data_IF_077523205482
#
_entry.id   IF_077523205482
#
_cell.length_a   1.000
_cell.length_b   1.000
_cell.length_c   1.000
_cell.angle_alpha   90.00
_cell.angle_beta   90.00
_cell.angle_gamma   90.00
#
_symmetry.space_group_name_H-M   'P 1'
#
loop_
_entity.id
_entity.type
_entity.pdbx_description
1 polymer ?
#
# COMPACT_ATOMS: atom_id res chain seq x y z
N UNK A 1 39.38 -57.44 5.85
CA UNK A 1 38.29 -57.45 6.47
C UNK A 1 38.71 -57.74 7.94
N UNK A 2 37.90 -56.96 9.12
CA UNK A 2 37.15 -56.02 8.82
C UNK A 2 37.24 -54.67 9.88
N UNK A 3 36.70 -53.68 10.05
CA UNK A 3 35.04 -53.12 9.66
C UNK A 3 35.37 -51.38 9.40
N UNK A 4 34.35 -50.63 8.97
CA UNK A 4 34.17 -49.32 9.02
C UNK A 4 34.16 -48.97 10.44
N UNK A 5 34.24 -47.38 10.40
CA UNK A 5 32.92 -46.76 10.01
C UNK A 5 33.48 -45.45 9.16
N UNK A 6 33.61 -44.62 8.12
CA UNK A 6 32.57 -44.16 7.45
C UNK A 6 31.70 -42.73 8.24
N UNK A 7 32.08 -41.90 8.41
CA UNK A 7 31.52 -40.74 8.71
C UNK A 7 31.93 -39.86 7.55
N UNK A 8 31.49 -40.41 6.36
CA UNK A 8 30.88 -39.07 5.11
C UNK A 8 30.58 -37.92 5.90
N UNK A 9 30.80 -36.63 6.17
CA UNK A 9 30.45 -35.95 6.47
C UNK A 9 29.81 -35.09 5.28
N UNK A 10 28.33 -36.17 5.20
CA UNK A 10 27.37 -35.53 4.03
C UNK A 10 27.01 -33.66 4.40
N UNK A 11 28.05 -33.06 4.44
CA UNK A 11 28.11 -31.49 4.41
C UNK A 11 26.87 -31.27 2.74
N UNK A 12 26.13 -31.70 2.45
CA UNK A 12 25.15 -31.16 1.59
C UNK A 12 24.35 -30.36 2.47
N UNK A 13 24.73 -29.24 3.40
CA UNK A 13 24.09 -27.91 3.41
C UNK A 13 24.18 -27.49 2.06
N UNK A 14 23.08 -27.82 1.47
CA UNK A 14 22.29 -26.89 0.39
C UNK A 14 21.80 -25.74 1.45
N UNK A 15 22.57 -24.93 1.92
CA UNK A 15 21.66 -23.56 1.58
C UNK A 15 21.03 -23.50 0.60
N UNK A 16 19.55 -24.08 0.74
CA UNK A 16 18.56 -23.87 -0.46
C UNK A 16 18.34 -22.25 -0.39
N UNK A 17 18.90 -22.08 -1.56
CA UNK A 17 19.07 -20.82 -1.90
C UNK A 17 17.56 -19.93 -1.89
N UNK A 18 17.16 -18.97 -1.63
CA UNK A 18 15.63 -18.91 -1.18
C UNK A 18 15.08 -18.70 -2.86
N UNK A 19 13.69 -19.30 -3.06
CA UNK A 19 13.08 -19.24 -4.26
C UNK A 19 12.95 -17.52 -4.65
N UNK A 20 12.85 -17.37 -6.27
CA UNK A 20 12.18 -15.89 -6.31
C UNK A 20 11.40 -15.30 -5.33
N UNK A 21 9.84 -15.96 -5.10
CA UNK A 21 8.95 -15.58 -4.85
C UNK A 21 9.40 -15.11 -2.98
N UNK A 22 10.11 -16.15 -2.49
CA UNK A 22 10.20 -16.20 -1.07
C UNK A 22 11.27 -14.85 -1.23
N UNK A 23 12.70 -14.30 -2.21
CA UNK A 23 12.96 -13.14 -1.87
C UNK A 23 12.56 -12.20 -2.39
N UNK A 24 11.19 -11.86 -3.36
CA UNK A 24 10.42 -10.73 -3.01
C UNK A 24 9.50 -10.24 -2.28
N UNK A 25 8.72 -11.35 -1.76
CA UNK A 25 8.40 -11.50 -0.27
C UNK A 25 8.90 -11.05 0.25
N UNK A 26 10.16 -11.32 0.65
CA UNK A 26 11.35 -10.53 1.86
C UNK A 26 11.50 -9.24 1.83
N UNK A 27 12.03 -8.68 0.43
CA UNK A 27 12.51 -7.74 0.02
C UNK A 27 11.12 -6.87 -0.03
N UNK A 28 10.30 -7.10 0.55
CA UNK A 28 8.95 -5.91 0.23
C UNK A 28 8.03 -6.03 1.50
N UNK A 29 8.44 -7.15 2.34
CA UNK A 29 7.74 -7.49 3.66
C UNK A 29 7.62 -6.05 4.71
N UNK A 30 8.60 -4.99 5.07
CA UNK A 30 8.12 -3.71 5.13
C UNK A 30 7.67 -2.92 4.60
N UNK A 31 7.61 -2.65 3.11
CA UNK A 31 6.88 -1.68 2.36
C UNK A 31 5.62 -1.54 3.02
N UNK A 32 5.10 -0.56 3.02
CA UNK A 32 3.64 0.33 3.51
C UNK A 32 3.43 0.87 1.94
N UNK A 33 2.37 -0.15 1.64
CA UNK A 33 1.68 0.16 0.37
C UNK A 33 0.67 0.44 0.67
N UNK A 34 -0.42 0.42 1.71
CA UNK A 34 -1.86 1.08 2.37
C UNK A 34 -2.09 2.60 2.39
N UNK A 35 -2.72 3.15 1.99
CA UNK A 35 -3.29 4.15 3.04
C UNK A 35 -2.96 4.12 4.09
N UNK A 36 -2.27 5.64 4.70
CA UNK A 36 -2.15 5.52 6.47
C UNK A 36 -2.79 6.77 6.52
N UNK A 37 -3.73 6.74 7.37
CA UNK A 37 -4.06 7.98 8.38
C UNK A 37 -3.17 9.06 8.99
N UNK A 38 -3.06 10.19 8.55
CA UNK A 38 -2.07 11.18 8.77
C UNK A 38 -0.70 11.03 7.33
N UNK A 39 -0.84 10.02 6.64
CA UNK A 39 0.25 10.04 5.63
C UNK A 39 -0.34 10.77 4.58
N UNK A 40 0.61 10.54 3.12
CA UNK A 40 0.22 11.51 1.74
C UNK A 40 -0.40 10.88 1.16
N UNK A 41 -1.49 10.34 0.38
CA UNK A 41 -1.56 9.52 -0.97
C UNK A 41 -1.82 10.24 -1.98
N UNK A 42 -1.48 9.52 -3.47
CA UNK A 42 -1.87 9.93 -4.86
C UNK A 42 -3.16 9.33 -4.90
N UNK A 43 -3.91 10.19 -5.18
CA UNK A 43 -5.54 9.74 -5.96
C UNK A 43 -4.76 9.19 -7.55
N UNK A 44 -5.28 7.92 -7.90
CA UNK A 44 -4.49 7.15 -8.89
C UNK A 44 -5.24 7.75 -10.53
N UNK A 45 -6.47 8.49 -10.30
CA UNK A 45 -7.23 8.64 -11.96
C UNK A 45 -6.64 10.28 -11.60
N UNK A 46 -6.82 11.20 -10.37
CA UNK A 46 -6.68 12.43 -11.15
C UNK A 46 -5.07 12.62 -11.14
N UNK A 47 -3.71 12.12 -10.61
CA UNK A 47 -2.95 12.11 -10.33
C UNK A 47 -2.37 13.15 -9.14
N UNK A 48 -3.12 13.26 -8.23
CA UNK A 48 -2.97 14.46 -7.47
C UNK A 48 -2.80 13.79 -6.33
N UNK A 49 -2.10 14.58 -5.01
CA UNK A 49 -1.65 14.47 -3.69
C UNK A 49 -2.80 14.44 -2.56
N UNK A 50 -3.07 13.66 -2.15
CA UNK A 50 -3.85 13.82 -1.25
C UNK A 50 -3.40 13.55 0.18
N UNK A 51 -3.79 14.25 1.47
CA UNK A 51 -3.13 13.75 2.46
C UNK A 51 -4.77 13.08 3.01
N UNK A 52 -4.29 11.89 3.61
CA UNK A 52 -5.00 10.95 4.53
C UNK A 52 -5.85 11.48 5.66
N UNK A 53 -6.52 11.96 6.32
CA UNK A 53 -7.35 12.34 7.28
C UNK A 53 -7.34 10.76 8.14
N UNK A 54 -7.63 9.85 7.90
CA UNK A 54 -8.92 8.90 8.62
C UNK A 54 -9.34 7.94 7.42
N UNK A 55 -9.33 6.43 8.10
CA UNK A 55 -10.36 5.81 7.29
C UNK A 55 -11.71 6.05 8.01
N UNK A 56 -12.73 5.93 7.26
CA UNK A 56 -14.26 6.78 7.74
C UNK A 56 -14.96 5.76 7.46
N UNK A 57 -14.93 4.38 6.73
CA UNK A 57 -15.22 3.29 7.06
C UNK A 57 -14.70 2.47 6.55
N UNK A 58 -14.94 1.23 6.78
CA UNK A 58 -14.30 -0.17 7.08
C UNK A 58 -14.78 -0.88 5.69
N UNK A 59 -15.76 -0.71 4.68
CA UNK A 59 -15.49 -1.20 2.96
C UNK A 59 -16.84 -0.48 2.86
N UNK A 60 -17.18 -0.68 1.20
CA UNK A 60 -17.78 0.33 0.53
C UNK A 60 -19.90 -0.14 0.65
N UNK A 61 -19.58 -1.27 1.49
CA UNK A 61 -21.06 -1.37 1.48
C UNK A 61 -21.70 -0.47 2.93
N UNK A 62 -20.81 -0.12 4.24
CA UNK A 62 -20.84 0.83 5.11
C UNK A 62 -20.80 1.73 4.95
N UNK A 63 -19.82 1.99 3.23
CA UNK A 63 -20.11 3.67 3.16
C UNK A 63 -21.59 3.99 1.90
N UNK A 64 -21.95 3.13 1.75
CA UNK A 64 -23.33 3.42 0.58
C UNK A 64 -23.85 3.23 1.81
N UNK A 65 -24.59 2.27 3.04
CA UNK A 65 -25.68 2.88 4.00
C UNK A 65 -25.59 3.95 4.55
N UNK A 66 -24.65 4.71 4.81
CA UNK A 66 -24.36 5.74 5.51
C UNK A 66 -24.66 7.43 4.47
N UNK A 67 -24.35 7.46 2.92
CA UNK A 67 -23.72 7.81 1.68
C UNK A 67 -24.70 7.96 1.23
N UNK A 68 -25.28 6.97 0.70
CA UNK A 68 -26.21 6.54 -0.12
C UNK A 68 -25.94 6.57 -1.63
N UNK A 69 -24.67 6.44 -1.62
CA UNK A 69 -23.86 5.81 -2.95
C UNK A 69 -22.73 5.19 -2.93
N UNK A 70 -22.47 4.71 -3.92
CA UNK A 70 -21.68 3.40 -3.81
C UNK A 70 -20.41 4.13 -4.95
N UNK A 71 -19.30 4.11 -4.15
CA UNK A 71 -17.89 4.68 -5.04
C UNK A 71 -17.22 3.39 -5.92
N UNK A 72 -17.52 2.50 -5.71
CA UNK A 72 -17.26 1.35 -6.79
C UNK A 72 -17.64 2.03 -8.34
N UNK A 73 -18.80 2.62 -8.53
CA UNK A 73 -19.85 2.96 -9.52
C UNK A 73 -19.64 4.46 -9.66
N UNK A 74 -19.51 5.14 -8.63
CA UNK A 74 -19.32 6.76 -8.37
C UNK A 74 -17.70 7.58 -8.87
N UNK A 75 -17.98 7.86 -9.87
CA UNK A 75 -16.38 8.78 -9.96
C UNK A 75 -15.19 7.61 -10.00
N UNK A 76 -15.60 6.43 -10.24
CA UNK A 76 -14.58 5.79 -10.19
C UNK A 76 -13.96 5.15 -11.57
N UNK A 77 -12.47 4.84 -11.61
CA UNK A 77 -12.41 4.84 -13.48
C UNK A 77 -12.98 3.05 -12.88
N UNK A 78 -13.42 2.26 -14.12
CA UNK A 78 -14.11 1.25 -14.14
C UNK A 78 -12.29 -0.01 -14.68
N UNK A 79 -11.86 0.94 -14.82
CA UNK A 79 -10.68 -0.57 -14.60
C UNK A 79 -9.10 -0.07 -13.79
N UNK A 80 -9.60 0.49 -12.73
CA UNK A 80 -8.42 0.30 -11.46
C UNK A 80 -8.82 -1.00 -11.16
N UNK A 81 -6.86 -1.89 -11.09
CA UNK A 81 -7.35 -2.52 -10.38
C UNK A 81 -7.84 -3.18 -9.21
N UNK A 82 -7.89 -3.55 -8.37
CA UNK A 82 -8.35 -4.07 -6.74
C UNK A 82 -9.64 -2.92 -6.64
N UNK A 83 -10.39 -2.48 -6.71
CA UNK A 83 -11.63 -2.29 -6.74
C UNK A 83 -12.94 -3.24 -6.44
N UNK A 84 -12.83 -3.31 -4.89
CA UNK A 84 -14.04 -4.60 -4.84
C UNK A 84 -14.80 -4.05 -3.77
N UNK A 85 -15.92 -4.85 -3.21
CA UNK A 85 -16.45 -4.35 -1.96
C UNK A 85 -15.58 -4.40 -0.43
N UNK A 86 -14.61 -4.92 -0.83
CA UNK A 86 -14.13 -5.26 1.40
C UNK A 86 -13.25 -3.75 1.07
N UNK A 87 -12.84 -2.98 0.01
CA UNK A 87 -12.24 -1.82 -0.06
C UNK A 87 -12.45 -1.01 1.02
N UNK A 88 -11.79 -0.84 2.20
CA UNK A 88 -11.76 0.36 2.96
C UNK A 88 -12.37 1.72 2.47
N UNK A 89 -12.60 3.04 3.30
CA UNK A 89 -12.66 3.84 2.28
C UNK A 89 -12.41 5.53 3.54
N UNK A 90 -11.18 6.16 2.94
CA UNK A 90 -10.81 7.14 3.67
C UNK A 90 -11.31 8.04 3.18
N UNK A 91 -11.05 9.27 4.03
CA UNK A 91 -11.49 10.72 3.78
C UNK A 91 -9.95 11.57 3.93
N UNK A 92 -10.35 11.88 2.63
CA UNK A 92 -9.11 12.97 2.30
C UNK A 92 -8.99 14.09 1.78
N UNK A 93 -7.99 15.08 1.92
CA UNK A 93 -8.02 16.57 1.25
C UNK A 93 -7.20 16.32 0.10
N UNK A 94 -7.64 17.08 -1.25
CA UNK A 94 -6.54 17.23 -1.85
C UNK A 94 -5.53 18.52 -1.37
N UNK A 95 -4.37 18.07 -1.65
CA UNK A 95 -3.16 19.30 -1.41
C UNK A 95 -2.94 20.19 -2.70
N UNK A 96 -2.76 21.22 -2.25
CA UNK A 96 -2.55 22.67 -3.24
C UNK A 96 -0.97 22.65 -3.35
N UNK A 97 -0.42 22.12 -4.73
CA UNK A 97 0.70 22.92 -4.77
C UNK A 97 1.22 24.04 -5.61
N UNK A 98 0.46 24.53 -4.60
CA UNK A 98 0.66 25.91 -4.12
C UNK A 98 0.83 25.98 -2.77
N UNK A 99 2.01 26.32 -1.98
CA UNK A 99 1.79 26.18 -0.38
C UNK A 99 1.03 27.60 0.53
N UNK A 100 1.37 28.73 -0.75
CA UNK A 100 0.74 29.94 -0.04
C UNK A 100 -0.79 29.71 0.56
N UNK A 101 -1.89 28.86 -0.34
CA UNK A 101 -2.66 27.88 -0.18
C UNK A 101 -3.33 26.81 1.13
N UNK A 102 -2.01 26.56 1.65
CA UNK A 102 -1.85 25.18 2.16
C UNK A 102 -3.07 25.65 3.97
N UNK A 103 -2.79 26.56 4.25
CA UNK A 103 -3.96 27.67 5.50
C UNK A 103 -5.13 27.45 4.74
N UNK A 104 -5.75 27.41 3.55
CA UNK A 104 -6.80 27.58 3.47
C UNK A 104 -8.15 26.83 3.69
N UNK A 105 -9.03 26.52 4.12
CA UNK A 105 -9.72 25.20 4.46
C UNK A 105 -9.79 24.63 3.57
N UNK A 106 -9.48 23.28 3.06
CA UNK A 106 -10.02 22.66 1.62
C UNK A 106 -11.50 21.62 1.87
N UNK A 107 -12.33 20.99 1.26
CA UNK A 107 -12.88 20.18 1.26
C UNK A 107 -12.19 18.60 1.76
N UNK A 108 -13.30 17.89 2.06
CA UNK A 108 -12.88 16.43 2.44
C UNK A 108 -13.37 15.62 1.62
N UNK A 109 -13.20 14.52 0.98
CA UNK A 109 -13.89 13.79 0.23
C UNK A 109 -13.11 12.26 0.18
N UNK A 110 -13.94 11.25 -0.09
CA UNK A 110 -14.48 9.82 0.45
C UNK A 110 -13.69 9.04 -0.82
N UNK A 111 -12.59 8.24 -0.44
CA UNK A 111 -11.72 7.32 -1.79
C UNK A 111 -11.78 5.44 -1.04
N UNK A 112 -12.55 5.02 -2.10
CA UNK A 112 -12.03 3.28 -2.30
C UNK A 112 -10.43 3.64 -1.63
N UNK A 113 -9.86 2.81 -0.70
CA UNK A 113 -8.76 2.35 -0.73
C UNK A 113 -7.50 1.95 -2.13
N UNK A 114 -8.25 1.32 -3.11
CA UNK A 114 -7.81 1.32 -4.70
C UNK A 114 -7.55 2.26 -5.08
N UNK A 115 -7.95 3.06 -4.97
CA UNK A 115 -7.59 4.80 -5.50
C UNK A 115 -6.52 5.03 -4.97
N UNK A 116 -6.00 5.33 -3.88
CA UNK A 116 -5.23 5.59 -3.39
C UNK A 116 -3.74 4.74 -3.27
N UNK A 117 -2.95 5.09 -3.67
CA UNK A 117 -1.50 4.63 -3.35
C UNK A 117 -0.69 5.80 -2.59
N UNK A 118 -0.22 5.08 -1.42
CA UNK A 118 0.55 5.82 -0.57
C UNK A 118 2.14 6.35 -1.16
N UNK A 119 2.11 7.68 -0.63
CA UNK A 119 3.08 8.36 -1.18
C UNK A 119 4.03 8.33 0.34
N UNK A 120 5.12 7.67 -0.03
CA UNK A 120 6.51 7.23 1.65
C UNK A 120 6.81 8.34 1.61
N UNK A 121 6.15 9.55 1.53
CA UNK A 121 7.08 11.33 1.82
C UNK A 121 7.90 11.05 3.35
N UNK A 122 7.73 10.14 4.32
CA UNK A 122 8.57 9.45 5.59
C UNK A 122 10.18 9.20 4.67
N UNK A 123 9.61 8.31 3.71
CA UNK A 123 11.14 8.01 2.92
C UNK A 123 12.06 9.17 2.30
N UNK A 124 11.98 10.25 2.15
CA UNK A 124 12.41 11.58 1.75
C UNK A 124 13.96 11.75 2.44
N UNK A 125 13.70 11.73 3.42
CA UNK A 125 15.08 12.02 4.18
C UNK A 125 15.89 10.79 4.31
N UNK A 126 15.50 9.72 4.70
CA UNK A 126 16.09 8.22 4.89
C UNK A 126 16.95 7.78 3.01
N UNK A 127 17.82 6.88 3.48
CA UNK A 127 18.54 5.95 2.45
C UNK A 127 17.48 4.78 2.41
N UNK A 128 16.71 4.42 1.12
CA UNK A 128 15.73 3.35 0.91
C UNK A 128 17.33 2.57 1.17
N UNK A 129 17.00 1.06 2.16
CA UNK A 129 17.63 -0.01 1.75
C UNK A 129 16.46 -0.89 0.80
N UNK A 130 16.67 -1.18 0.00
CA UNK A 130 15.54 -2.19 -0.61
C UNK A 130 16.97 -3.29 -1.32
N UNK A 131 16.63 -4.28 -0.44
CA UNK A 131 17.39 -5.32 -0.83
C UNK A 131 17.75 -5.90 -2.48
N UNK A 132 18.98 -6.22 -2.89
CA UNK A 132 19.16 -7.34 -4.30
C UNK A 132 18.66 -8.03 -4.27
N UNK A 133 17.30 -8.37 -4.69
CA UNK A 133 16.59 -9.30 -5.35
C UNK A 133 17.17 -10.22 -6.35
#
# INVERSE_FOLDING_TARGET
>A
MPDSEQGAIDSDFEDAEPSYEERVEDALAGAQTEPLAGGVAIDLVTRQAVFVRREKYADLEAHYEAEGYDLATYKMHPYLPGIDVDNSVFECVYLDGNPQNAHKPGKTYDFPEARLMHLPAEQAWGEPEVGDV
#
